data_IF_094573685972
#
_entry.id   IF_094573685972
#
_cell.length_a   1.000
_cell.length_b   1.000
_cell.length_c   1.000
_cell.angle_alpha   90.00
_cell.angle_beta   90.00
_cell.angle_gamma   90.00
#
_symmetry.space_group_name_H-M   'P 1'
#
loop_
_entity.id
_entity.type
_entity.pdbx_description
1 polymer ?
#
# COMPACT_ATOMS: atom_id res chain seq x y z
N UNK A 1 -11.92 24.90 -15.76
CA UNK A 1 -11.66 25.06 -14.24
C UNK A 1 -11.71 23.46 -13.49
N UNK A 2 -10.43 23.32 -13.35
CA UNK A 2 -9.81 21.57 -13.22
C UNK A 2 -9.91 21.49 -11.83
N UNK A 3 -10.95 20.73 -11.00
CA UNK A 3 -11.11 20.49 -9.47
C UNK A 3 -10.40 19.50 -9.81
N UNK A 4 -9.06 19.70 -9.57
CA UNK A 4 -8.48 18.08 -8.85
C UNK A 4 -8.79 17.25 -7.79
N UNK A 5 -9.12 16.41 -7.46
CA UNK A 5 -9.69 15.51 -6.71
C UNK A 5 -8.17 14.64 -6.22
N UNK A 6 -8.09 15.04 -4.80
CA UNK A 6 -7.10 13.86 -4.22
C UNK A 6 -7.58 12.91 -3.19
N UNK A 7 -7.11 11.66 -2.79
CA UNK A 7 -7.33 11.32 -1.67
C UNK A 7 -6.69 11.40 -0.50
N UNK A 8 -7.62 11.46 0.40
CA UNK A 8 -6.59 11.87 1.91
C UNK A 8 -6.55 10.22 2.77
N UNK A 9 -5.37 9.94 2.79
CA UNK A 9 -4.85 9.00 3.19
C UNK A 9 -4.46 8.52 4.43
N UNK A 10 -4.38 7.61 5.45
CA UNK A 10 -3.12 7.16 6.66
C UNK A 10 -3.03 5.93 6.72
N UNK A 11 -1.94 5.94 7.32
CA UNK A 11 -1.44 4.61 7.93
C UNK A 11 -2.27 4.05 9.51
N UNK A 12 -2.84 3.60 8.95
CA UNK A 12 -3.91 2.59 10.57
C UNK A 12 -3.53 1.46 11.15
N UNK A 13 -2.33 1.05 10.46
CA UNK A 13 -1.83 -0.17 11.32
C UNK A 13 -0.74 -0.84 10.31
N UNK A 14 -0.17 -2.08 10.39
CA UNK A 14 0.66 -3.20 9.88
C UNK A 14 0.17 -4.35 9.32
N UNK A 15 0.40 -5.00 8.68
CA UNK A 15 0.01 -6.55 8.23
C UNK A 15 0.93 -7.14 7.26
N UNK A 16 1.17 -8.45 7.91
CA UNK A 16 2.45 -9.24 7.58
C UNK A 16 1.91 -10.02 6.44
N UNK A 17 2.62 -10.13 4.96
CA UNK A 17 1.93 -10.93 4.04
C UNK A 17 2.44 -12.39 4.44
N UNK A 18 2.19 -13.32 3.66
CA UNK A 18 2.45 -14.80 3.61
C UNK A 18 3.94 -15.31 3.21
N UNK A 19 4.87 -14.41 2.52
CA UNK A 19 6.06 -13.97 2.23
C UNK A 19 6.95 -13.51 3.46
N UNK A 20 6.05 -13.59 4.90
CA UNK A 20 6.76 -13.19 6.00
C UNK A 20 7.12 -11.37 6.32
N UNK A 21 6.86 -10.39 4.82
CA UNK A 21 6.78 -9.26 4.77
C UNK A 21 6.12 -8.13 5.40
N UNK A 22 6.14 -7.26 6.33
CA UNK A 22 5.35 -6.30 6.88
C UNK A 22 4.75 -5.36 6.53
N UNK A 23 3.95 -5.08 6.28
CA UNK A 23 3.63 -3.50 5.19
C UNK A 23 2.59 -2.65 5.96
N UNK A 24 2.91 -1.00 5.56
CA UNK A 24 1.95 -0.38 6.38
C UNK A 24 -0.01 -0.78 5.63
N UNK A 25 -0.62 -0.57 6.66
CA UNK A 25 -2.55 -0.66 6.66
C UNK A 25 -2.57 1.10 6.09
N UNK A 26 -3.21 1.45 4.79
CA UNK A 26 -3.47 2.28 4.78
C UNK A 26 -4.83 2.45 4.32
N UNK A 27 -5.68 3.59 5.13
CA UNK A 27 -6.96 3.52 5.00
C UNK A 27 -7.25 5.04 4.35
N UNK A 28 -8.27 4.67 3.33
CA UNK A 28 -8.60 6.52 2.51
C UNK A 28 -10.12 6.74 3.65
N UNK A 29 -9.71 8.13 4.31
CA UNK A 29 -10.02 8.71 5.52
C UNK A 29 -10.77 9.94 4.63
N UNK A 30 -11.20 10.27 3.62
CA UNK A 30 -12.26 11.40 2.58
C UNK A 30 -11.02 11.86 1.11
N UNK A 31 -11.48 12.73 0.94
CA UNK A 31 -11.07 13.11 -0.24
C UNK A 31 -10.62 14.71 -0.17
N UNK A 32 -9.31 15.59 -1.01
CA UNK A 32 -9.56 16.69 -0.86
C UNK A 32 -9.27 17.44 -2.16
N UNK A 33 -9.84 18.37 -2.17
CA UNK A 33 -10.16 19.33 -3.69
C UNK A 33 -9.58 20.93 -3.87
N UNK A 34 -8.74 20.47 -4.76
CA UNK A 34 -7.58 22.01 -5.06
C UNK A 34 -8.67 22.66 -6.04
N UNK A 35 -8.68 23.82 -5.60
CA UNK A 35 -9.56 24.68 -6.43
C UNK A 35 -8.47 25.53 -7.75
N UNK A 36 -8.67 26.28 -8.76
CA UNK A 36 -8.35 27.11 -9.77
C UNK A 36 -7.28 27.84 -9.11
N UNK A 37 -7.43 28.63 -8.02
CA UNK A 37 -6.71 29.68 -6.86
C UNK A 37 -5.46 28.66 -6.28
N UNK A 38 -5.30 27.12 -6.09
CA UNK A 38 -4.58 26.48 -5.54
C UNK A 38 -4.72 26.12 -4.36
N UNK A 39 -5.71 26.61 -3.70
CA UNK A 39 -6.49 26.30 -1.82
C UNK A 39 -7.37 24.90 -2.20
N UNK A 40 -6.74 24.50 -1.35
CA UNK A 40 -6.66 22.98 -0.41
C UNK A 40 -8.04 22.73 0.16
N UNK A 41 -9.15 22.26 0.47
CA UNK A 41 -10.31 21.66 0.82
C UNK A 41 -10.16 20.78 1.31
N UNK A 42 -10.27 19.82 2.87
CA UNK A 42 -10.45 18.34 2.67
C UNK A 42 -11.75 18.26 3.33
N UNK A 43 -12.05 17.24 3.18
CA UNK A 43 -13.61 16.62 3.33
C UNK A 43 -13.14 15.13 4.04
N UNK A 44 -13.27 14.97 5.17
CA UNK A 44 -13.05 13.80 5.59
C UNK A 44 -14.36 13.30 5.98
N UNK A 45 -14.39 11.75 5.41
CA UNK A 45 -15.74 11.17 6.03
C UNK A 45 -15.59 9.89 7.19
N UNK A 46 -14.59 9.73 7.60
CA UNK A 46 -13.78 8.66 8.65
C UNK A 46 -12.36 9.56 9.40
N UNK A 47 -12.71 9.08 10.64
CA UNK A 47 -11.05 9.82 11.38
C UNK A 47 -10.74 8.32 12.36
N UNK A 48 -9.34 7.77 12.15
CA UNK A 48 -9.05 7.20 13.05
C UNK A 48 -9.11 7.20 14.13
N UNK A 49 -9.12 6.47 14.78
CA UNK A 49 -9.27 6.24 16.91
C UNK A 49 -8.29 5.52 16.98
N UNK A 50 -7.54 5.60 17.99
CA UNK A 50 -6.31 4.75 18.23
C UNK A 50 -5.03 5.05 17.91
N UNK A 51 -4.02 4.12 18.68
CA UNK A 51 -3.01 4.27 18.90
C UNK A 51 -2.20 3.73 17.38
N UNK A 52 -2.61 3.37 16.81
CA UNK A 52 -2.21 2.91 15.48
C UNK A 52 -2.23 3.92 14.34
N UNK A 53 -2.56 5.05 14.29
CA UNK A 53 -1.99 6.14 13.65
C UNK A 53 -1.96 7.57 14.30
N UNK A 54 -0.59 7.72 13.74
CA UNK A 54 0.42 8.64 13.94
C UNK A 54 -0.49 10.55 13.71
N UNK A 55 -1.73 10.15 13.27
CA UNK A 55 -2.26 12.01 13.52
C UNK A 55 -2.15 12.09 11.97
N UNK A 56 -1.14 11.70 11.54
CA UNK A 56 -0.55 12.61 9.57
C UNK A 56 -1.85 11.81 8.86
N UNK A 57 -2.08 12.69 7.78
CA UNK A 57 -2.74 12.51 6.65
C UNK A 57 -2.29 12.88 5.38
N UNK A 58 -1.85 12.04 4.16
CA UNK A 58 -1.20 12.03 3.23
C UNK A 58 -2.64 12.68 2.24
N UNK A 59 -2.15 13.40 0.76
CA UNK A 59 -3.24 13.61 0.03
C UNK A 59 -2.20 13.08 -1.25
N UNK A 60 -3.09 12.06 -1.93
CA UNK A 60 -2.55 11.34 -3.01
C UNK A 60 -3.28 11.62 -4.00
N UNK A 61 -2.72 11.58 -5.62
CA UNK A 61 -4.21 10.50 -6.41
C UNK A 61 -4.89 9.94 -6.41
N UNK A 62 -6.15 10.03 -6.82
CA UNK A 62 -7.35 9.18 -6.69
C UNK A 62 -6.44 7.88 -7.34
N UNK A 63 -6.65 6.52 -6.04
CA UNK A 63 -6.22 5.02 -6.95
C UNK A 63 -7.41 4.91 -8.12
N UNK A 64 -7.05 4.65 -9.38
CA UNK A 64 -7.80 4.36 -10.45
C UNK A 64 -7.35 3.06 -11.01
N UNK A 65 -8.69 2.21 -10.35
CA UNK A 65 -8.38 0.68 -10.10
C UNK A 65 -8.27 0.07 -11.79
N UNK A 66 -8.21 1.23 -13.03
CA UNK A 66 -7.89 0.16 -14.62
C UNK A 66 -6.41 1.10 -14.66
N UNK A 67 -5.93 1.67 -13.60
CA UNK A 67 -4.50 1.73 -13.71
C UNK A 67 -3.96 0.65 -12.69
N UNK A 68 -2.62 0.01 -13.49
CA UNK A 68 -1.98 -1.10 -13.42
C UNK A 68 -1.43 -0.44 -11.94
N UNK A 69 -1.79 -1.45 -10.86
CA UNK A 69 -0.94 -0.88 -9.65
C UNK A 69 0.43 -0.84 -9.39
N UNK A 70 0.75 0.68 -9.21
CA UNK A 70 2.41 0.99 -9.19
C UNK A 70 3.22 -0.15 -8.84
N UNK A 71 3.95 -0.99 -10.21
CA UNK A 71 4.55 -2.10 -10.25
C UNK A 71 5.51 -1.97 -9.21
N UNK A 72 5.56 -2.46 -7.69
CA UNK A 72 6.67 -2.24 -6.71
C UNK A 72 7.65 -3.08 -7.88
N UNK A 73 9.04 -1.84 -7.83
CA UNK A 73 10.20 -2.44 -8.58
C UNK A 73 11.19 -3.08 -7.49
N UNK A 74 10.54 -4.44 -7.18
CA UNK A 74 11.68 -5.58 -6.65
C UNK A 74 12.42 -5.78 -7.59
N UNK A 75 13.99 -5.43 -7.54
CA UNK A 75 14.85 -6.00 -7.95
C UNK A 75 15.01 -7.64 -8.33
N UNK A 76 14.27 -8.03 -9.28
CA UNK A 76 14.37 -9.83 -9.99
C UNK A 76 16.22 -10.34 -9.24
N UNK A 77 16.08 -10.83 -7.99
CA UNK A 77 17.55 -11.54 -7.86
C UNK A 77 17.79 -12.54 -8.50
N UNK A 78 18.46 -12.78 -9.33
CA UNK A 78 18.80 -13.64 -10.81
C UNK A 78 19.85 -14.38 -9.85
N UNK A 79 18.94 -15.70 -9.43
CA UNK A 79 18.85 -17.04 -8.84
C UNK A 79 20.30 -17.68 -9.92
N UNK A 80 21.74 -17.00 -9.70
CA UNK A 80 22.73 -18.18 -10.18
C UNK A 80 22.20 -19.69 -10.09
N UNK A 81 22.41 -20.61 -11.46
CA UNK A 81 21.98 -21.37 -11.72
C UNK A 81 23.35 -22.55 -11.13
N UNK A 82 22.89 -22.95 -9.60
CA UNK A 82 24.26 -23.75 -9.02
C UNK A 82 24.02 -25.32 -8.78
N UNK A 83 24.47 -26.17 -9.57
CA UNK A 83 24.32 -27.61 -9.43
C UNK A 83 24.18 -28.20 -7.93
N UNK A 84 23.36 -29.32 -7.80
CA UNK A 84 23.62 -30.57 -6.86
C UNK A 84 22.88 -30.60 -5.33
N UNK A 85 22.37 -31.42 -4.86
CA UNK A 85 22.11 -32.54 -4.37
C UNK A 85 20.34 -33.03 -3.83
N UNK A 86 20.46 -33.89 -5.03
CA UNK A 86 19.71 -35.57 -4.21
C UNK A 86 18.96 -35.44 -2.90
N UNK A 87 17.87 -35.28 -2.42
CA UNK A 87 16.68 -35.10 -1.35
C UNK A 87 15.99 -36.03 -1.92
N UNK A 88 16.27 -37.41 -2.17
CA UNK A 88 15.86 -38.36 -1.15
C UNK A 88 14.34 -38.77 -0.74
N UNK A 89 13.59 -39.96 -1.40
CA UNK A 89 12.74 -40.52 -0.92
C UNK A 89 13.02 -41.39 0.26
N UNK A 90 12.01 -40.05 1.19
CA UNK A 90 12.07 -39.95 2.80
C UNK A 90 10.35 -40.17 2.83
N UNK A 91 9.64 -41.01 2.62
CA UNK A 91 8.61 -41.54 3.43
C UNK A 91 7.70 -40.46 4.83
N UNK A 92 6.56 -39.73 3.70
CA UNK A 92 5.60 -38.85 4.20
C UNK A 92 4.96 -39.95 5.55
N UNK A 93 5.15 -40.63 6.69
CA UNK A 93 4.26 -40.96 7.17
C UNK A 93 2.93 -40.11 7.56
N UNK A 94 1.40 -40.95 7.46
CA UNK A 94 0.25 -40.35 7.86
C UNK A 94 0.07 -39.82 8.85
#
# INVERSE_FOLDING_TARGET
MSKKRLDAIAAVGEYTTADGQTKKRYSKLGSAFVNDKGEVSVKLDSIPCGGSWDGWISLREPYDQEKPARQSSEPTRTSRRGSAADFGDQDVPF
#
